data_IF_282444680360
#
_entry.id   IF_282444680360
#
_cell.length_a   1.000
_cell.length_b   1.000
_cell.length_c   1.000
_cell.angle_alpha   90.00
_cell.angle_beta   90.00
_cell.angle_gamma   90.00
#
_symmetry.space_group_name_H-M   'P 1'
#
loop_
_entity.id
_entity.type
_entity.pdbx_description
1 polymer ?
#
# COMPACT_ATOMS: atom_id res chain seq x y z
N UNK A 1 -21.34 30.89 0.67
CA UNK A 1 -20.54 31.71 1.61
C UNK A 1 -19.52 30.84 2.35
N UNK A 2 -19.89 29.58 2.58
CA UNK A 2 -19.05 28.66 3.34
C UNK A 2 -18.71 27.42 2.53
N UNK A 3 -19.65 26.47 2.50
CA UNK A 3 -19.47 25.23 1.77
C UNK A 3 -18.32 24.41 2.35
N UNK A 4 -18.36 23.11 2.09
CA UNK A 4 -17.42 22.17 2.69
C UNK A 4 -16.06 22.28 2.02
N UNK A 5 -15.01 22.30 2.84
CA UNK A 5 -13.67 22.57 2.35
C UNK A 5 -12.92 21.27 2.08
N UNK A 6 -11.61 21.38 1.84
CA UNK A 6 -10.75 20.20 1.72
C UNK A 6 -11.18 19.11 2.69
N UNK A 7 -11.74 18.00 2.17
CA UNK A 7 -12.40 16.98 3.00
C UNK A 7 -11.48 16.41 4.07
N UNK A 8 -12.06 15.61 4.95
CA UNK A 8 -11.35 15.10 6.12
C UNK A 8 -10.15 14.25 5.71
N UNK A 9 -9.16 14.19 6.59
CA UNK A 9 -7.93 13.46 6.31
C UNK A 9 -7.64 12.45 7.42
N UNK A 10 -7.49 11.18 7.04
CA UNK A 10 -7.25 10.12 8.01
C UNK A 10 -5.84 9.57 7.88
N UNK A 11 -5.44 8.74 8.84
CA UNK A 11 -4.03 8.48 9.10
C UNK A 11 -3.29 8.04 7.84
N UNK A 12 -4.03 7.50 6.88
CA UNK A 12 -3.45 7.15 5.59
C UNK A 12 -4.53 7.11 4.53
N UNK A 13 -5.68 7.69 4.84
CA UNK A 13 -6.84 7.57 3.98
C UNK A 13 -7.05 8.81 3.11
N UNK A 14 -7.52 8.57 1.89
CA UNK A 14 -7.76 9.64 0.92
C UNK A 14 -8.82 9.21 -0.09
N UNK A 15 -9.68 10.14 -0.46
CA UNK A 15 -10.92 9.82 -1.16
C UNK A 15 -10.66 9.01 -2.42
N UNK A 16 -11.46 7.96 -2.61
CA UNK A 16 -11.33 7.11 -3.79
C UNK A 16 -12.16 7.65 -4.95
N UNK A 17 -13.46 7.75 -4.70
CA UNK A 17 -14.43 7.91 -5.77
C UNK A 17 -14.47 9.35 -6.27
N UNK A 18 -14.75 9.56 -7.57
CA UNK A 18 -15.13 10.87 -8.11
C UNK A 18 -16.48 11.34 -7.58
N UNK A 19 -16.74 11.03 -6.32
CA UNK A 19 -17.77 11.73 -5.56
C UNK A 19 -17.38 13.19 -5.41
N UNK A 20 -16.07 13.41 -5.30
CA UNK A 20 -15.55 14.66 -4.78
C UNK A 20 -15.90 15.85 -5.65
N UNK A 21 -15.12 16.03 -6.72
CA UNK A 21 -14.96 17.33 -7.38
C UNK A 21 -14.14 18.30 -6.53
N UNK A 22 -14.26 18.17 -5.20
CA UNK A 22 -13.40 18.89 -4.26
C UNK A 22 -13.28 20.37 -4.62
N UNK A 23 -14.40 21.01 -4.90
CA UNK A 23 -14.41 22.44 -5.19
C UNK A 23 -15.23 23.19 -4.14
N UNK A 24 -16.56 23.08 -4.25
CA UNK A 24 -17.44 23.49 -3.17
C UNK A 24 -18.53 22.45 -2.94
N UNK A 25 -18.35 21.62 -1.91
CA UNK A 25 -19.39 20.69 -1.51
C UNK A 25 -20.42 21.36 -0.60
N UNK A 26 -21.68 21.44 -1.05
CA UNK A 26 -22.79 21.86 -0.19
C UNK A 26 -23.07 20.84 0.91
N UNK A 27 -23.28 21.32 2.13
CA UNK A 27 -23.40 20.43 3.28
C UNK A 27 -24.44 19.34 3.00
N UNK A 28 -23.99 18.09 3.03
CA UNK A 28 -24.88 16.97 2.77
C UNK A 28 -24.35 16.06 1.67
N UNK A 29 -23.17 15.48 1.90
CA UNK A 29 -22.54 14.60 0.93
C UNK A 29 -21.86 13.43 1.62
N UNK A 30 -22.26 12.21 1.27
CA UNK A 30 -21.56 11.03 1.75
C UNK A 30 -20.54 10.56 0.73
N UNK A 31 -19.28 10.57 1.15
CA UNK A 31 -18.18 10.23 0.26
C UNK A 31 -17.46 8.98 0.76
N UNK A 32 -16.67 8.38 -0.12
CA UNK A 32 -15.99 7.13 0.20
C UNK A 32 -14.47 7.28 0.18
N UNK A 33 -13.80 6.42 0.94
CA UNK A 33 -12.38 6.60 1.25
C UNK A 33 -11.52 5.52 0.61
N UNK A 34 -10.32 5.92 0.20
CA UNK A 34 -9.32 4.99 -0.32
C UNK A 34 -8.04 5.06 0.50
N UNK A 35 -7.55 3.92 0.96
CA UNK A 35 -6.26 3.88 1.64
C UNK A 35 -5.13 3.87 0.63
N UNK A 36 -4.00 4.47 1.01
CA UNK A 36 -2.87 4.61 0.11
C UNK A 36 -2.15 3.27 -0.08
N UNK A 37 -1.32 3.14 -1.13
CA UNK A 37 -0.57 1.92 -1.39
C UNK A 37 0.13 1.43 -0.13
N UNK A 38 -0.06 0.15 0.17
CA UNK A 38 0.47 -0.39 1.40
C UNK A 38 -0.25 0.12 2.63
N UNK A 39 -1.58 0.20 2.57
CA UNK A 39 -2.39 0.34 3.78
C UNK A 39 -3.66 -0.50 3.71
N UNK A 40 -4.12 -0.94 4.87
CA UNK A 40 -5.42 -1.61 4.98
C UNK A 40 -6.34 -0.81 5.88
N UNK A 41 -7.63 -0.78 5.55
CA UNK A 41 -8.59 -0.05 6.37
C UNK A 41 -8.75 -0.72 7.72
N UNK A 42 -9.49 -0.09 8.63
CA UNK A 42 -10.11 -0.82 9.73
C UNK A 42 -10.81 -2.09 9.21
N UNK A 43 -11.45 -2.88 10.10
CA UNK A 43 -12.21 -4.08 9.69
C UNK A 43 -13.29 -3.79 8.63
N UNK A 44 -13.13 -2.69 7.89
CA UNK A 44 -13.81 -2.50 6.62
C UNK A 44 -15.29 -2.21 6.83
N UNK A 45 -15.58 -1.02 7.34
CA UNK A 45 -16.94 -0.66 7.74
C UNK A 45 -17.39 0.65 7.10
N UNK A 46 -18.49 1.19 7.61
CA UNK A 46 -19.09 2.42 7.08
C UNK A 46 -18.02 3.44 6.73
N UNK A 47 -17.69 3.56 5.44
CA UNK A 47 -16.63 4.44 4.97
C UNK A 47 -17.17 5.80 4.54
N UNK A 48 -17.86 6.47 5.46
CA UNK A 48 -18.77 7.54 5.11
C UNK A 48 -18.30 8.88 5.67
N UNK A 49 -17.58 9.64 4.84
CA UNK A 49 -17.25 11.03 5.16
C UNK A 49 -18.33 11.96 4.64
N UNK A 50 -19.34 12.18 5.46
CA UNK A 50 -20.40 13.09 5.11
C UNK A 50 -19.95 14.54 5.27
N UNK A 51 -20.37 15.40 4.36
CA UNK A 51 -20.38 16.82 4.63
C UNK A 51 -21.60 17.14 5.46
N UNK A 52 -21.38 17.42 6.73
CA UNK A 52 -22.45 17.30 7.71
C UNK A 52 -23.30 18.55 7.71
N UNK A 53 -23.12 19.38 8.72
CA UNK A 53 -23.98 20.53 8.92
C UNK A 53 -23.18 21.82 8.88
N UNK A 54 -21.99 21.76 9.45
CA UNK A 54 -21.27 22.96 9.83
C UNK A 54 -19.96 23.05 9.06
N UNK A 55 -20.07 22.89 7.74
CA UNK A 55 -18.98 22.37 6.93
C UNK A 55 -17.95 21.64 7.78
N UNK A 56 -18.48 20.80 8.66
CA UNK A 56 -17.67 19.97 9.53
C UNK A 56 -17.91 18.51 9.21
N UNK A 57 -17.25 18.02 8.16
CA UNK A 57 -17.47 16.67 7.68
C UNK A 57 -17.56 15.68 8.83
N UNK A 58 -18.30 14.61 8.59
CA UNK A 58 -18.90 13.81 9.65
C UNK A 58 -17.86 13.06 10.47
N UNK A 59 -18.09 11.76 10.65
CA UNK A 59 -17.20 10.90 11.43
C UNK A 59 -15.90 10.64 10.68
N UNK A 60 -14.82 10.49 11.43
CA UNK A 60 -13.51 10.25 10.85
C UNK A 60 -12.60 9.54 11.85
N UNK A 61 -12.44 8.23 11.68
CA UNK A 61 -11.89 7.39 12.72
C UNK A 61 -10.44 7.01 12.41
N UNK A 62 -10.28 5.99 11.57
CA UNK A 62 -8.96 5.49 11.18
C UNK A 62 -9.11 4.38 10.16
N UNK A 63 -9.59 4.73 8.97
CA UNK A 63 -9.99 3.75 7.99
C UNK A 63 -8.78 3.23 7.22
N UNK A 64 -7.60 3.35 7.82
CA UNK A 64 -6.39 2.76 7.26
C UNK A 64 -5.51 2.16 8.35
N UNK A 65 -4.48 1.44 7.93
CA UNK A 65 -3.57 0.78 8.86
C UNK A 65 -2.17 0.70 8.26
N UNK A 66 -1.88 -0.42 7.60
CA UNK A 66 -0.76 -0.52 6.67
C UNK A 66 -0.65 -1.92 6.08
N UNK A 67 -0.27 -2.00 4.81
CA UNK A 67 0.10 -3.26 4.19
C UNK A 67 1.56 -3.24 3.74
N UNK A 68 2.45 -3.79 4.56
CA UNK A 68 3.87 -3.88 4.19
C UNK A 68 4.13 -5.13 3.36
N UNK A 69 5.27 -5.16 2.67
CA UNK A 69 5.63 -6.31 1.86
C UNK A 69 5.74 -7.56 2.72
N UNK A 70 5.02 -8.62 2.34
CA UNK A 70 4.94 -9.84 3.12
C UNK A 70 5.99 -10.86 2.70
N UNK A 71 7.26 -10.49 2.86
CA UNK A 71 8.37 -11.40 2.56
C UNK A 71 8.40 -11.75 1.08
N UNK A 72 9.56 -11.55 0.42
CA UNK A 72 9.72 -11.87 -1.00
C UNK A 72 9.70 -13.37 -1.26
N UNK A 73 9.34 -14.11 -0.23
CA UNK A 73 9.34 -15.56 -0.32
C UNK A 73 10.74 -16.13 -0.34
N UNK A 74 10.87 -17.36 -0.83
CA UNK A 74 12.15 -18.05 -0.82
C UNK A 74 12.59 -18.41 -2.24
N UNK A 75 13.84 -18.08 -2.56
CA UNK A 75 14.45 -18.54 -3.80
C UNK A 75 14.65 -20.06 -3.76
N UNK A 76 15.81 -20.55 -4.19
CA UNK A 76 15.92 -21.94 -4.62
C UNK A 76 17.38 -22.36 -4.77
N UNK A 77 17.74 -23.45 -4.09
CA UNK A 77 19.09 -24.01 -4.21
C UNK A 77 20.10 -22.97 -3.79
N UNK A 78 20.01 -22.57 -2.53
CA UNK A 78 20.47 -21.27 -2.12
C UNK A 78 19.57 -20.68 -1.05
N UNK A 79 19.31 -19.38 -1.13
CA UNK A 79 18.40 -18.73 -0.21
C UNK A 79 18.42 -17.22 -0.40
N UNK A 80 17.54 -16.54 0.33
CA UNK A 80 17.29 -15.13 0.10
C UNK A 80 17.61 -14.31 1.33
N UNK A 81 18.15 -13.12 1.11
CA UNK A 81 18.75 -12.35 2.18
C UNK A 81 17.91 -11.12 2.52
N UNK A 82 17.45 -11.08 3.76
CA UNK A 82 16.69 -9.95 4.25
C UNK A 82 17.47 -9.21 5.33
N UNK A 83 17.97 -7.99 5.02
CA UNK A 83 18.85 -7.24 5.92
C UNK A 83 18.14 -6.74 7.17
N UNK A 84 17.00 -7.34 7.49
CA UNK A 84 16.32 -7.03 8.73
C UNK A 84 15.01 -6.30 8.52
N UNK A 85 14.16 -6.85 7.66
CA UNK A 85 12.87 -6.24 7.41
C UNK A 85 12.51 -6.23 5.94
N UNK A 86 11.28 -6.61 5.64
CA UNK A 86 10.72 -6.43 4.30
C UNK A 86 9.46 -5.57 4.36
N UNK A 87 9.66 -4.27 4.46
CA UNK A 87 8.56 -3.32 4.37
C UNK A 87 8.39 -2.86 2.93
N UNK A 88 7.49 -1.91 2.72
CA UNK A 88 7.36 -1.26 1.42
C UNK A 88 8.67 -0.59 1.02
N UNK A 89 8.99 -0.64 -0.27
CA UNK A 89 10.21 -0.02 -0.75
C UNK A 89 11.46 -0.71 -0.24
N UNK A 90 11.40 -2.04 -0.15
CA UNK A 90 12.55 -2.83 0.30
C UNK A 90 13.14 -3.64 -0.84
N UNK A 91 13.94 -4.64 -0.49
CA UNK A 91 14.66 -5.42 -1.49
C UNK A 91 15.55 -6.48 -0.82
N UNK A 92 15.99 -7.45 -1.62
CA UNK A 92 16.79 -8.55 -1.11
C UNK A 92 18.01 -8.79 -2.00
N UNK A 93 18.85 -9.73 -1.58
CA UNK A 93 19.91 -10.25 -2.44
C UNK A 93 19.90 -11.77 -2.44
N UNK A 94 19.86 -12.35 -3.64
CA UNK A 94 19.80 -13.80 -3.79
C UNK A 94 21.19 -14.41 -3.64
N UNK A 95 21.28 -15.49 -2.87
CA UNK A 95 22.53 -16.22 -2.74
C UNK A 95 22.30 -17.72 -2.87
N UNK A 96 22.90 -18.32 -3.89
CA UNK A 96 22.69 -19.74 -4.15
C UNK A 96 23.52 -20.59 -3.20
N UNK A 97 23.26 -21.89 -3.23
CA UNK A 97 24.04 -22.85 -2.46
C UNK A 97 25.38 -23.09 -3.16
N UNK A 98 26.13 -24.09 -2.70
CA UNK A 98 27.48 -24.30 -3.21
C UNK A 98 27.47 -25.00 -4.56
N UNK A 99 28.24 -24.46 -5.50
CA UNK A 99 28.41 -25.11 -6.79
C UNK A 99 27.57 -24.45 -7.87
N UNK A 100 26.67 -23.56 -7.46
CA UNK A 100 25.68 -23.00 -8.36
C UNK A 100 26.04 -21.58 -8.77
N UNK A 101 25.53 -21.16 -9.92
CA UNK A 101 25.71 -19.80 -10.39
C UNK A 101 24.37 -19.12 -10.60
N UNK A 102 24.23 -17.91 -10.08
CA UNK A 102 22.99 -17.16 -10.22
C UNK A 102 22.74 -16.75 -11.65
N UNK A 103 21.73 -17.37 -12.21
CA UNK A 103 21.23 -17.02 -13.53
C UNK A 103 19.78 -16.54 -13.45
N UNK A 104 19.58 -15.35 -12.90
CA UNK A 104 18.28 -14.72 -12.93
C UNK A 104 18.33 -13.29 -12.43
N UNK A 105 18.85 -13.12 -11.22
CA UNK A 105 19.15 -11.79 -10.69
C UNK A 105 19.87 -11.91 -9.36
N UNK A 106 20.52 -10.82 -8.94
CA UNK A 106 21.17 -10.77 -7.64
C UNK A 106 20.48 -9.77 -6.72
N UNK A 107 19.16 -9.63 -6.89
CA UNK A 107 18.38 -8.68 -6.11
C UNK A 107 16.96 -8.55 -6.66
N UNK A 108 16.06 -8.05 -5.82
CA UNK A 108 14.68 -7.79 -6.24
C UNK A 108 14.06 -6.75 -5.32
N UNK A 109 13.03 -6.06 -5.80
CA UNK A 109 12.55 -4.88 -5.10
C UNK A 109 11.12 -5.07 -4.61
N UNK A 110 10.89 -4.66 -3.37
CA UNK A 110 9.53 -4.46 -2.88
C UNK A 110 8.98 -3.12 -3.34
N UNK A 111 7.98 -3.15 -4.21
CA UNK A 111 7.24 -1.94 -4.56
C UNK A 111 5.75 -2.11 -4.31
N UNK A 112 5.14 -1.08 -3.76
CA UNK A 112 3.72 -1.11 -3.43
C UNK A 112 2.96 -0.09 -4.26
N UNK A 113 3.70 0.92 -4.68
CA UNK A 113 3.15 2.03 -5.46
C UNK A 113 2.93 1.64 -6.92
N UNK A 114 2.23 0.53 -7.14
CA UNK A 114 1.84 0.16 -8.49
C UNK A 114 0.65 -0.78 -8.50
N UNK A 115 0.83 -1.96 -7.92
CA UNK A 115 -0.22 -2.97 -7.89
C UNK A 115 -0.35 -3.56 -6.49
N UNK A 116 -0.16 -2.72 -5.47
CA UNK A 116 -0.24 -3.15 -4.08
C UNK A 116 0.95 -4.04 -3.73
N UNK A 117 1.01 -4.51 -2.49
CA UNK A 117 2.19 -5.20 -2.01
C UNK A 117 2.60 -6.33 -2.95
N UNK A 118 3.65 -6.08 -3.72
CA UNK A 118 4.12 -7.04 -4.70
C UNK A 118 5.62 -6.84 -4.94
N UNK A 119 6.27 -7.87 -5.46
CA UNK A 119 7.70 -7.79 -5.76
C UNK A 119 7.95 -7.86 -7.26
N UNK A 120 9.11 -7.37 -7.68
CA UNK A 120 9.43 -7.27 -9.09
C UNK A 120 9.78 -8.64 -9.67
N UNK A 121 10.91 -9.18 -9.22
CA UNK A 121 11.48 -10.36 -9.82
C UNK A 121 11.52 -11.53 -8.83
N UNK A 122 10.54 -12.45 -8.93
CA UNK A 122 10.54 -13.68 -8.14
C UNK A 122 11.69 -14.61 -8.52
N UNK A 123 11.49 -15.90 -8.29
CA UNK A 123 12.58 -16.87 -8.37
C UNK A 123 13.49 -16.59 -9.56
N UNK A 124 14.77 -16.31 -9.30
CA UNK A 124 15.82 -16.42 -10.31
C UNK A 124 16.03 -17.87 -10.70
N UNK A 125 17.26 -18.22 -11.04
CA UNK A 125 17.68 -19.61 -10.98
C UNK A 125 19.05 -19.73 -10.34
N UNK A 126 19.35 -20.93 -9.88
CA UNK A 126 20.69 -21.25 -9.44
C UNK A 126 21.23 -22.43 -10.25
N UNK A 127 22.01 -22.11 -11.28
CA UNK A 127 22.40 -23.09 -12.29
C UNK A 127 23.85 -23.50 -12.12
N UNK A 128 24.05 -24.76 -11.74
CA UNK A 128 25.39 -25.28 -11.53
C UNK A 128 26.15 -25.37 -12.85
N UNK A 129 27.31 -24.72 -12.90
CA UNK A 129 28.11 -24.67 -14.13
C UNK A 129 29.51 -25.22 -13.89
#
# INVERSE_FOLDING_TARGET
FRSCEVPTRLNSASLKQPYITQNYFPVGTVVEYECRPGYRREPSLSPKLTCLQNLKWSTAVEFCKKKSCPNPGEIRNGQIDVPGGILFGATISFSCNTGYKLFGSTSSFCLISGSSVQWSDPLPECREH
#
